data_IF_241109942430
#
_entry.id   IF_241109942430
#
_cell.length_a   1.000
_cell.length_b   1.000
_cell.length_c   1.000
_cell.angle_alpha   90.00
_cell.angle_beta   90.00
_cell.angle_gamma   90.00
#
_symmetry.space_group_name_H-M   'P 1'
#
loop_
_entity.id
_entity.type
_entity.pdbx_description
1 polymer ?
#
# COMPACT_ATOMS: atom_id res chain seq x y z
N UNK A 1 -17.38 -8.71 21.13
CA UNK A 1 -18.16 -7.51 20.83
C UNK A 1 -18.57 -8.03 19.31
N UNK A 2 -20.01 -7.08 19.20
CA UNK A 2 -20.85 -6.95 18.07
C UNK A 2 -20.60 -5.65 17.16
N UNK A 3 -20.11 -4.70 17.93
CA UNK A 3 -19.80 -3.22 17.18
C UNK A 3 -18.56 -2.83 18.14
N UNK A 4 -18.41 -2.03 17.13
CA UNK A 4 -16.87 -1.32 17.61
C UNK A 4 -17.38 0.22 17.43
N UNK A 5 -16.30 0.49 18.50
CA UNK A 5 -17.41 2.09 19.04
C UNK A 5 -16.31 3.47 18.42
N UNK A 6 -16.40 4.24 17.58
CA UNK A 6 -15.50 4.73 17.27
C UNK A 6 -15.15 6.16 18.11
N UNK A 7 -16.09 6.66 19.15
CA UNK A 7 -15.81 7.74 19.50
C UNK A 7 -15.65 8.67 19.28
N UNK A 8 -16.79 9.27 18.47
CA UNK A 8 -16.88 10.69 17.80
C UNK A 8 -15.85 11.42 17.60
N UNK A 9 -14.67 10.49 16.82
CA UNK A 9 -13.43 10.72 16.24
C UNK A 9 -14.47 11.75 14.47
N UNK A 10 -12.91 12.69 14.55
CA UNK A 10 -12.84 13.32 13.30
C UNK A 10 -11.84 13.07 11.98
N UNK A 11 -12.49 11.95 11.43
CA UNK A 11 -11.53 11.83 9.93
C UNK A 11 -11.14 13.00 9.29
N UNK A 12 -11.31 14.31 9.45
CA UNK A 12 -11.06 15.09 8.64
C UNK A 12 -9.35 15.82 8.79
N UNK A 13 -9.63 15.67 10.13
CA UNK A 13 -7.90 15.74 10.82
C UNK A 13 -7.03 14.50 10.26
N UNK A 14 -7.41 13.49 9.85
CA UNK A 14 -6.46 12.25 9.35
C UNK A 14 -5.73 12.93 8.06
N UNK A 15 -6.78 13.77 7.61
CA UNK A 15 -6.33 14.32 5.92
C UNK A 15 -4.77 15.17 5.75
N UNK A 16 -3.64 14.77 5.66
CA UNK A 16 -2.68 15.72 5.93
C UNK A 16 -2.82 16.72 4.71
N UNK A 17 -2.53 18.17 4.99
CA UNK A 17 -2.25 18.95 3.64
C UNK A 17 -1.46 18.58 2.57
N UNK A 18 -0.07 18.26 3.23
CA UNK A 18 0.70 18.16 2.08
C UNK A 18 -0.06 17.19 0.87
N UNK A 19 -1.21 16.52 1.17
CA UNK A 19 -1.70 15.65 -0.02
C UNK A 19 -2.45 16.28 -0.66
N UNK A 20 -3.26 17.49 -0.56
CA UNK A 20 -4.10 18.66 -1.35
C UNK A 20 -3.44 19.10 -2.44
N UNK A 21 -1.79 19.12 -2.35
CA UNK A 21 -0.99 19.29 -3.09
C UNK A 21 -0.95 18.17 -4.32
N UNK A 22 -0.51 17.14 -3.52
CA UNK A 22 -0.05 16.12 -4.93
C UNK A 22 -1.39 15.95 -5.51
N UNK A 23 -2.53 15.61 -4.63
CA UNK A 23 -4.01 15.84 -5.55
C UNK A 23 -3.68 16.98 -6.97
N UNK A 24 -3.50 17.55 -6.88
CA UNK A 24 -3.23 18.87 -7.86
C UNK A 24 -2.64 18.93 -8.73
N UNK A 25 -0.95 18.64 -8.74
CA UNK A 25 -0.43 17.62 -9.40
C UNK A 25 -0.31 16.41 -9.98
N UNK A 26 -1.40 15.15 -9.29
CA UNK A 26 -1.53 14.34 -10.02
C UNK A 26 -3.15 14.37 -11.04
N UNK A 27 -3.47 15.59 -10.66
CA UNK A 27 -5.05 16.10 -11.80
C UNK A 27 -4.12 16.50 -13.12
N UNK A 28 -2.98 17.48 -12.68
CA UNK A 28 -2.19 18.13 -14.29
C UNK A 28 -1.35 16.75 -14.88
N UNK A 29 -1.11 15.60 -14.16
CA UNK A 29 -0.09 14.73 -14.72
C UNK A 29 -1.24 13.89 -15.27
N UNK A 30 -2.93 13.38 -14.86
CA UNK A 30 -3.87 12.82 -15.24
C UNK A 30 -4.14 12.96 -16.82
N UNK A 31 -3.68 14.60 -17.34
CA UNK A 31 -4.12 14.91 -18.21
C UNK A 31 -3.07 14.70 -19.19
N UNK A 32 -2.36 14.11 -19.07
CA UNK A 32 -1.06 13.69 -19.97
C UNK A 32 -0.74 12.12 -20.16
N UNK A 33 -1.53 11.86 -19.36
CA UNK A 33 -1.68 10.04 -19.25
C UNK A 33 -2.44 9.55 -20.67
N UNK A 34 -1.53 8.21 -21.12
CA UNK A 34 -2.20 7.57 -22.00
C UNK A 34 -3.26 6.65 -20.90
N UNK A 35 -2.21 5.97 -20.47
CA UNK A 35 -2.95 4.63 -19.66
C UNK A 35 -2.52 4.91 -17.97
N UNK A 36 -3.54 4.50 -16.73
CA UNK A 36 -3.61 4.54 -15.86
C UNK A 36 -3.18 2.94 -15.60
N UNK A 37 -2.09 3.31 -13.82
CA UNK A 37 -1.80 1.70 -13.13
C UNK A 37 -2.31 1.84 -12.19
N UNK A 38 -3.27 1.69 -11.54
CA UNK A 38 -4.03 1.69 -10.30
C UNK A 38 -3.30 0.98 -9.53
N UNK A 39 -2.69 1.61 -8.46
CA UNK A 39 -2.08 0.44 -6.97
C UNK A 39 -2.74 0.28 -5.96
N UNK A 40 -3.77 -0.51 -5.53
CA UNK A 40 -4.61 -0.65 -4.54
C UNK A 40 -4.08 -2.05 -3.87
N UNK A 41 -4.44 -1.50 -2.44
CA UNK A 41 -4.51 -2.89 -1.72
C UNK A 41 -6.30 -2.86 -1.05
N UNK A 42 -6.34 -3.85 -0.65
CA UNK A 42 -7.60 -3.59 -0.02
C UNK A 42 -7.58 -3.18 1.68
N UNK A 43 -8.11 -1.91 2.03
CA UNK A 43 -9.37 -1.62 1.43
C UNK A 43 -10.03 -1.33 0.26
N UNK A 44 -10.69 -1.75 -0.40
CA UNK A 44 -10.80 -1.22 -2.10
C UNK A 44 -11.70 0.09 -1.73
N UNK A 45 -12.72 0.17 -0.29
CA UNK A 45 -14.01 1.22 0.07
C UNK A 45 -12.61 2.52 -0.16
N UNK A 46 -11.34 2.51 0.64
CA UNK A 46 -10.72 3.55 0.53
C UNK A 46 -9.85 4.23 -0.70
N UNK A 47 -10.64 3.66 -1.76
CA UNK A 47 -10.19 4.44 -3.02
C UNK A 47 -11.02 5.89 -3.35
N UNK A 48 -10.13 6.31 -4.10
CA UNK A 48 -10.30 8.07 -3.98
C UNK A 48 -11.66 8.05 -5.48
N UNK A 49 -12.60 8.54 -5.13
CA UNK A 49 -13.73 8.71 -5.95
C UNK A 49 -13.57 9.55 -7.03
N UNK A 50 -12.65 11.07 -6.72
CA UNK A 50 -12.15 12.02 -7.86
C UNK A 50 -11.07 10.89 -8.88
N UNK A 51 -10.27 9.85 -8.27
CA UNK A 51 -9.65 9.46 -9.52
C UNK A 51 -10.88 8.16 -10.13
N UNK A 52 -11.71 7.82 -9.73
CA UNK A 52 -12.75 7.18 -10.73
C UNK A 52 -13.29 7.95 -11.66
N UNK A 53 -13.90 9.05 -12.00
CA UNK A 53 -13.79 10.14 -12.94
C UNK A 53 -13.01 10.25 -14.15
N UNK A 54 -11.66 9.98 -13.21
CA UNK A 54 -10.57 9.74 -14.37
C UNK A 54 -10.61 8.47 -15.10
N UNK A 55 -10.34 7.46 -14.56
CA UNK A 55 -10.92 6.27 -14.47
C UNK A 55 -11.64 5.53 -15.11
N UNK A 56 -12.79 6.49 -15.51
CA UNK A 56 -13.96 5.98 -16.22
C UNK A 56 -13.26 6.40 -18.27
N UNK A 57 -12.57 7.66 -18.36
CA UNK A 57 -12.16 8.21 -19.47
C UNK A 57 -10.86 7.55 -20.21
N UNK A 58 -10.50 6.61 -19.18
CA UNK A 58 -8.98 6.24 -19.74
C UNK A 58 -8.78 4.59 -19.36
N UNK A 59 -8.18 4.33 -20.59
CA UNK A 59 -7.54 2.75 -20.21
C UNK A 59 -6.47 2.66 -18.80
N UNK A 60 -7.23 1.44 -17.75
CA UNK A 60 -6.59 1.80 -16.85
C UNK A 60 -6.50 0.16 -16.31
N UNK A 61 -5.58 -0.32 -15.67
CA UNK A 61 -5.15 -1.38 -15.41
C UNK A 61 -5.02 -1.27 -13.52
N UNK A 62 -5.83 -2.17 -12.90
CA UNK A 62 -5.78 -2.27 -11.51
C UNK A 62 -4.87 -3.66 -11.03
N UNK A 63 -3.84 -2.89 -10.38
CA UNK A 63 -2.88 -4.16 -9.70
C UNK A 63 -3.10 -4.26 -8.32
N UNK A 64 -3.68 -5.52 -7.56
CA UNK A 64 -4.62 -5.21 -6.05
C UNK A 64 -2.50 -6.26 -5.39
N UNK A 65 -2.06 -5.32 -4.67
CA UNK A 65 -0.89 -5.40 -4.19
C UNK A 65 -0.83 -6.49 -2.23
N UNK A 66 0.06 -7.30 -2.00
CA UNK A 66 -0.03 -7.83 -0.79
C UNK A 66 -1.16 -9.05 -0.72
N UNK A 67 -1.51 -9.66 -2.12
CA UNK A 67 -2.18 -10.51 -2.11
C UNK A 67 -2.14 -11.98 -1.40
N UNK A 68 -0.79 -12.28 -0.89
CA UNK A 68 0.07 -12.74 0.24
C UNK A 68 -0.58 -13.10 1.46
N UNK A 69 -0.98 -11.73 1.98
CA UNK A 69 -1.46 -11.10 2.98
C UNK A 69 -3.35 -11.11 3.16
N UNK A 70 -3.80 -11.32 1.99
CA UNK A 70 -5.38 -11.64 1.89
C UNK A 70 -5.68 -13.01 1.55
N UNK A 71 -7.07 -12.77 2.64
CA UNK A 71 -7.50 -13.98 2.86
C UNK A 71 -7.95 -14.47 1.79
N UNK A 72 -7.58 -15.88 0.98
CA UNK A 72 -8.13 -16.41 -0.08
C UNK A 72 -9.51 -16.46 -0.14
N UNK A 73 -10.71 -17.32 0.93
CA UNK A 73 -11.61 -17.18 0.55
C UNK A 73 -12.36 -15.78 0.18
N UNK A 74 -11.82 -14.78 0.64
CA UNK A 74 -12.39 -13.28 0.74
C UNK A 74 -11.91 -12.87 -0.80
N UNK A 75 -11.23 -13.46 -1.70
CA UNK A 75 -10.79 -12.77 -2.77
C UNK A 75 -11.70 -12.74 -3.81
N UNK A 76 -11.86 -11.27 -4.70
CA UNK A 76 -12.91 -11.60 -5.36
C UNK A 76 -12.88 -12.37 -6.54
N UNK A 77 -14.02 -13.41 -6.83
CA UNK A 77 -13.39 -14.19 -7.78
C UNK A 77 -13.76 -13.66 -9.07
N UNK A 78 -13.87 -12.31 -9.27
CA UNK A 78 -13.90 -11.62 -10.47
C UNK A 78 -13.89 -10.07 -10.43
N UNK A 79 -12.29 -9.64 -10.80
CA UNK A 79 -12.16 -8.66 -12.15
C UNK A 79 -12.77 -8.63 -13.18
N UNK A 80 -14.13 -9.19 -12.98
CA UNK A 80 -14.54 -8.96 -14.54
C UNK A 80 -15.17 -7.29 -14.30
N UNK A 81 -14.86 -7.18 -15.82
CA UNK A 81 -15.45 -5.57 -16.02
C UNK A 81 -17.07 -5.33 -15.49
N UNK A 82 -16.40 -4.23 -14.64
CA UNK A 82 -17.90 -3.66 -14.02
C UNK A 82 -18.76 -2.76 -15.16
N UNK A 83 -20.07 -2.69 -15.17
CA UNK A 83 -20.67 -2.47 -16.31
C UNK A 83 -20.56 -1.31 -17.00
N UNK A 84 -19.57 -1.06 -17.85
CA UNK A 84 -19.17 0.00 -18.69
C UNK A 84 -17.94 0.71 -18.77
N UNK A 85 -17.39 -0.01 -19.88
CA UNK A 85 -16.70 0.99 -20.23
C UNK A 85 -15.33 -0.21 -20.24
N UNK A 86 -14.69 -0.23 -21.34
CA UNK A 86 -13.08 -0.88 -21.64
C UNK A 86 -11.54 -1.14 -20.55
N UNK A 87 -11.94 -1.02 -19.31
CA UNK A 87 -11.26 -1.00 -18.70
C UNK A 87 -10.95 -2.75 -18.27
N UNK A 88 -9.46 -3.03 -18.66
CA UNK A 88 -9.04 -4.51 -18.33
C UNK A 88 -8.60 -4.26 -17.03
N UNK A 89 -9.26 -4.75 -15.47
CA UNK A 89 -8.56 -5.17 -14.50
C UNK A 89 -7.73 -6.10 -14.86
N UNK A 90 -6.07 -6.66 -14.32
CA UNK A 90 -5.88 -7.00 -13.97
C UNK A 90 -5.69 -7.18 -12.37
N UNK A 91 -6.10 -8.94 -12.08
CA UNK A 91 -5.64 -8.90 -10.86
C UNK A 91 -4.82 -9.97 -10.41
N UNK A 92 -3.68 -9.47 -10.14
CA UNK A 92 -2.21 -10.26 -9.87
C UNK A 92 -2.29 -11.12 -8.97
N UNK A 93 -3.25 -12.75 -9.46
CA UNK A 93 -3.33 -13.57 -8.74
C UNK A 93 -1.73 -14.17 -8.76
N UNK A 94 -1.48 -14.48 -7.52
CA UNK A 94 -0.27 -14.98 -7.25
C UNK A 94 -0.45 -16.91 -7.56
N UNK A 95 -0.80 -17.19 -8.12
CA UNK A 95 -0.92 -18.19 -8.92
C UNK A 95 -0.14 -18.67 -10.75
N UNK A 96 0.27 -17.59 -10.65
CA UNK A 96 0.77 -17.78 -12.03
C UNK A 96 2.67 -17.75 -11.61
N UNK A 97 3.21 -18.59 -12.27
CA UNK A 97 5.00 -18.81 -12.23
C UNK A 97 5.05 -16.86 -12.62
N UNK A 98 4.42 -16.40 -13.15
CA UNK A 98 4.89 -14.86 -13.95
C UNK A 98 5.06 -14.05 -12.71
N UNK A 99 5.97 -13.20 -12.12
CA UNK A 99 5.83 -11.74 -11.27
C UNK A 99 5.22 -10.92 -11.58
N UNK A 100 4.29 -10.48 -11.27
CA UNK A 100 3.77 -9.69 -11.91
C UNK A 100 3.61 -8.55 -12.50
N UNK A 101 4.93 -7.88 -12.31
CA UNK A 101 5.38 -6.90 -13.44
C UNK A 101 5.83 -7.13 -14.45
N UNK A 102 5.85 -8.65 -14.78
CA UNK A 102 5.86 -9.53 -16.39
C UNK A 102 4.57 -9.05 -17.17
N UNK A 103 3.72 -9.65 -16.27
CA UNK A 103 2.06 -8.89 -16.96
C UNK A 103 1.30 -7.66 -16.91
N UNK A 104 1.94 -6.85 -15.90
CA UNK A 104 1.56 -5.17 -16.52
C UNK A 104 1.80 -4.92 -17.38
N UNK A 105 3.53 -4.76 -17.75
CA UNK A 105 3.99 -3.92 -19.45
C UNK A 105 3.08 -4.71 -20.70
N UNK A 106 3.21 -6.11 -20.63
CA UNK A 106 2.10 -6.39 -22.17
C UNK A 106 0.75 -5.95 -22.31
N UNK A 107 0.33 -5.88 -20.45
CA UNK A 107 -1.43 -5.32 -20.63
C UNK A 107 -1.58 -4.27 -20.85
N UNK A 108 -0.40 -3.10 -20.40
CA UNK A 108 -0.53 -2.00 -20.90
C UNK A 108 -0.63 -1.33 -21.97
N UNK A 109 0.46 -2.07 -22.96
CA UNK A 109 1.12 -1.73 -24.40
C UNK A 109 -0.28 -2.35 -25.05
N UNK A 110 -1.05 -3.28 -25.12
CA UNK A 110 -2.42 -3.56 -25.42
C UNK A 110 -3.13 -2.85 -25.32
N UNK A 111 -3.67 -2.06 -24.37
CA UNK A 111 -4.35 -1.12 -23.70
C UNK A 111 -4.18 0.46 -24.49
N UNK A 112 -2.61 0.87 -24.67
CA UNK A 112 -2.67 1.75 -25.28
C UNK A 112 -2.31 1.94 -26.63
N UNK A 113 -2.15 0.98 -27.08
CA UNK A 113 -2.18 0.58 -28.61
C UNK A 113 -3.51 0.50 -29.39
N UNK A 114 -4.37 -0.01 -28.80
CA UNK A 114 -6.29 0.28 -29.03
C UNK A 114 -7.00 1.49 -28.54
N UNK A 115 -6.39 2.23 -27.73
CA UNK A 115 -6.47 3.40 -27.30
C UNK A 115 -6.71 4.41 -27.73
N UNK A 116 -7.38 5.56 -27.93
CA UNK A 116 -7.63 6.89 -28.16
C UNK A 116 -6.55 7.66 -27.81
N UNK A 117 -6.01 8.41 -28.28
CA UNK A 117 -4.57 9.14 -27.95
C UNK A 117 -5.07 10.80 -27.65
N UNK A 118 -5.99 11.00 -26.57
CA UNK A 118 -6.25 12.51 -26.50
C UNK A 118 -5.11 13.83 -26.25
N UNK A 119 -5.57 14.43 -27.00
CA UNK A 119 -4.43 15.99 -27.31
C UNK A 119 -2.81 15.01 -27.75
N UNK A 120 -2.41 13.86 -27.91
CA UNK A 120 -1.33 13.66 -27.79
C UNK A 120 -1.02 12.41 -29.51
N UNK A 121 -1.71 12.65 -29.94
CA UNK A 121 -1.71 11.89 -31.58
C UNK A 121 -0.46 12.10 -32.41
N UNK A 122 0.12 12.73 -32.25
CA UNK A 122 1.43 13.30 -32.96
C UNK A 122 2.80 12.82 -31.76
N UNK A 123 2.55 12.29 -30.43
CA UNK A 123 4.33 11.76 -30.38
C UNK A 123 3.89 9.61 -30.21
N UNK A 124 5.18 9.75 -30.01
CA UNK A 124 5.26 8.38 -30.62
C UNK A 124 6.04 7.73 -28.99
N UNK A 125 5.85 8.35 -27.59
CA UNK A 125 5.80 8.17 -26.53
C UNK A 125 4.40 8.28 -25.72
N UNK A 126 4.08 6.76 -24.93
CA UNK A 126 3.26 6.96 -24.07
C UNK A 126 3.26 6.91 -22.43
N UNK A 127 2.89 7.99 -21.74
CA UNK A 127 3.20 8.52 -20.46
C UNK A 127 1.87 7.14 -19.74
N UNK A 128 2.82 6.47 -18.54
CA UNK A 128 1.76 5.24 -17.92
C UNK A 128 1.82 5.75 -16.43
N UNK A 129 1.04 6.02 -16.17
CA UNK A 129 0.66 7.32 -14.35
C UNK A 129 0.18 6.09 -13.84
N UNK A 130 1.02 5.94 -12.75
CA UNK A 130 0.83 4.96 -11.43
C UNK A 130 0.48 5.90 -10.48
N UNK A 131 -0.74 5.30 -9.84
CA UNK A 131 -1.71 5.90 -9.03
C UNK A 131 -2.28 5.19 -8.03
N UNK A 132 -2.39 5.76 -6.74
CA UNK A 132 -2.98 4.42 -5.69
C UNK A 132 -2.81 5.75 -4.16
N UNK A 133 -3.48 4.88 -3.27
CA UNK A 133 -3.06 5.74 -2.00
C UNK A 133 -1.71 5.61 -1.20
N UNK A 134 -1.43 6.24 -0.25
CA UNK A 134 -0.08 6.20 0.31
C UNK A 134 0.48 4.22 0.67
N UNK A 135 1.38 4.11 0.71
CA UNK A 135 1.70 2.75 1.10
C UNK A 135 1.52 1.71 0.33
N UNK A 136 0.47 1.74 -1.23
CA UNK A 136 0.35 0.70 -1.45
C UNK A 136 0.76 -0.04 -2.58
N UNK A 137 2.74 0.53 -2.40
CA UNK A 137 3.62 -0.20 -2.97
C UNK A 137 3.52 0.40 -4.66
N UNK A 138 3.00 1.34 -4.77
CA UNK A 138 3.43 2.19 -6.02
C UNK A 138 5.11 2.37 -6.64
N UNK A 139 5.81 2.78 -5.89
CA UNK A 139 7.55 2.79 -5.56
C UNK A 139 7.86 1.50 -5.93
N UNK A 140 7.63 0.99 -5.38
CA UNK A 140 7.71 -1.11 -5.30
C UNK A 140 7.30 -1.00 -6.45
N UNK A 141 6.73 -1.14 -6.93
CA UNK A 141 6.13 -1.67 -8.46
C UNK A 141 7.20 -1.20 -9.63
N UNK A 142 6.61 0.42 -9.43
CA UNK A 142 7.67 0.84 -10.66
C UNK A 142 9.36 0.58 -10.34
N UNK A 143 9.87 0.41 -9.41
CA UNK A 143 11.24 -0.32 -8.93
C UNK A 143 11.41 -1.78 -9.24
N UNK A 144 10.39 -2.51 -9.27
CA UNK A 144 10.07 -3.93 -9.98
C UNK A 144 10.73 -3.49 -11.51
N UNK A 145 9.56 -2.99 -12.38
CA UNK A 145 9.30 -2.87 -13.68
C UNK A 145 10.62 -2.03 -13.92
N UNK A 146 11.22 -1.04 -13.54
CA UNK A 146 12.64 -1.14 -13.80
C UNK A 146 13.61 -1.42 -13.98
N UNK A 147 14.04 -2.56 -12.82
CA UNK A 147 15.03 -3.74 -13.23
C UNK A 147 15.02 -4.77 -13.92
N UNK A 148 13.27 -4.99 -14.34
CA UNK A 148 13.01 -5.68 -15.34
C UNK A 148 13.74 -5.14 -16.86
N UNK A 149 13.45 -4.22 -16.93
CA UNK A 149 13.49 -3.44 -18.33
C UNK A 149 15.12 -3.10 -18.33
N UNK A 150 16.24 -3.07 -17.61
CA UNK A 150 17.21 -3.09 -17.44
C UNK A 150 17.72 -4.38 -17.40
N UNK A 151 17.58 -5.61 -16.97
CA UNK A 151 17.78 -6.83 -17.49
C UNK A 151 17.61 -7.53 -18.83
N UNK A 152 16.56 -6.84 -19.60
CA UNK A 152 16.24 -6.90 -21.23
C UNK A 152 17.53 -6.38 -21.93
N UNK A 153 17.65 -5.43 -21.82
CA UNK A 153 18.37 -4.39 -22.00
C UNK A 153 20.36 -5.02 -22.11
N UNK A 154 20.47 -5.23 -21.10
CA UNK A 154 22.03 -6.59 -20.70
C UNK A 154 22.02 -7.50 -21.39
N UNK A 155 20.42 -8.56 -21.57
CA UNK A 155 20.73 -10.22 -22.75
C UNK A 155 20.96 -9.32 -23.89
N UNK A 156 20.38 -8.30 -24.31
CA UNK A 156 20.20 -7.91 -26.11
C UNK A 156 21.67 -7.50 -26.49
N UNK A 157 22.48 -7.17 -25.56
CA UNK A 157 23.61 -7.07 -25.68
C UNK A 157 24.83 -8.60 -25.53
N UNK A 158 24.32 -9.25 -25.09
CA UNK A 158 25.30 -10.61 -25.23
C UNK A 158 24.90 -11.32 -26.17
N UNK A 159 25.62 -11.37 -26.86
CA UNK A 159 26.29 -12.64 -28.18
C UNK A 159 27.46 -13.09 -27.12
N UNK A 160 27.41 -14.09 -27.10
CA UNK A 160 28.56 -15.09 -26.16
C UNK A 160 29.43 -14.49 -25.27
N UNK A 161 29.89 -14.46 -23.94
CA UNK A 161 30.41 -14.41 -23.26
C UNK A 161 30.59 -15.00 -22.05
N UNK A 162 31.51 -16.06 -21.25
CA UNK A 162 31.21 -17.17 -19.91
C UNK A 162 30.87 -15.86 -18.55
N UNK A 163 30.07 -17.05 -17.72
CA UNK A 163 30.15 -16.35 -16.39
C UNK A 163 30.75 -15.82 -15.66
N UNK A 164 31.21 -14.54 -15.94
CA UNK A 164 31.94 -13.60 -14.37
C UNK A 164 31.02 -12.84 -13.61
N UNK A 165 31.14 -12.77 -12.27
CA UNK A 165 30.35 -12.02 -11.23
C UNK A 165 30.44 -11.01 -11.55
N UNK A 166 29.21 -10.47 -11.98
CA UNK A 166 29.37 -9.01 -12.45
C UNK A 166 28.39 -8.62 -11.02
N UNK A 167 28.93 -7.54 -9.98
CA UNK A 167 28.48 -7.13 -9.69
C UNK A 167 28.31 -5.35 -10.75
N UNK A 168 27.37 -5.65 -11.20
CA UNK A 168 26.71 -4.26 -12.16
C UNK A 168 26.49 -3.10 -11.17
N UNK A 169 27.41 -2.37 -11.24
CA UNK A 169 27.57 -1.23 -10.74
C UNK A 169 26.63 -0.11 -11.96
N UNK A 170 25.24 -0.26 -11.20
CA UNK A 170 24.09 0.52 -12.14
C UNK A 170 24.02 2.32 -11.43
N UNK A 171 24.70 2.86 -13.03
CA UNK A 171 24.66 4.21 -12.37
C UNK A 171 23.34 4.84 -12.11
N UNK A 172 23.93 5.38 -10.91
CA UNK A 172 22.79 5.86 -10.03
C UNK A 172 21.89 6.69 -10.77
N UNK A 173 21.00 6.54 -11.86
CA UNK A 173 19.60 6.72 -11.81
C UNK A 173 18.67 6.68 -10.06
N UNK A 174 18.50 7.73 -9.63
CA UNK A 174 17.56 7.94 -8.12
C UNK A 174 16.59 6.62 -7.90
N UNK A 175 16.97 5.69 -7.61
CA UNK A 175 15.46 4.55 -7.46
C UNK A 175 14.59 5.22 -7.10
N UNK A 176 13.32 5.19 -7.05
CA UNK A 176 12.03 5.94 -6.33
C UNK A 176 11.94 5.36 -4.87
N UNK A 177 12.22 6.29 -3.74
CA UNK A 177 12.23 6.35 -2.21
C UNK A 177 10.73 4.70 -2.13
N UNK A 178 11.76 3.93 -1.72
CA UNK A 178 10.27 3.14 -0.75
C UNK A 178 10.44 3.31 0.73
N UNK A 179 9.19 3.29 1.46
CA UNK A 179 9.40 4.09 2.51
C UNK A 179 7.88 3.17 3.57
N UNK A 180 8.45 2.84 4.42
CA UNK A 180 7.11 2.72 5.28
C UNK A 180 6.25 3.25 5.92
N UNK A 181 6.55 4.88 5.38
CA UNK A 181 5.97 5.93 6.20
C UNK A 181 5.15 6.30 4.84
N UNK A 182 3.78 7.04 5.29
CA UNK A 182 2.94 7.75 4.13
C UNK A 182 3.67 8.89 4.03
N UNK A 183 3.54 9.35 2.48
CA UNK A 183 4.34 10.64 1.92
C UNK A 183 5.78 10.96 1.75
N UNK A 184 6.08 9.84 1.22
CA UNK A 184 7.74 9.44 1.59
C UNK A 184 8.04 10.49 -0.12
N UNK A 185 7.05 9.96 -0.91
CA UNK A 185 7.32 10.36 -2.55
C UNK A 185 6.91 12.12 -1.88
N UNK A 186 7.46 13.03 -2.18
CA UNK A 186 6.80 14.22 -1.83
C UNK A 186 7.42 15.03 -3.17
N UNK A 187 7.68 15.08 -4.34
CA UNK A 187 8.02 15.78 -4.73
C UNK A 187 8.18 15.81 -7.15
N UNK A 188 8.92 14.57 -7.27
CA UNK A 188 9.23 14.39 -8.50
C UNK A 188 8.59 13.15 -9.25
N UNK A 189 7.56 13.67 -10.70
CA UNK A 189 7.21 12.98 -11.23
C UNK A 189 8.80 12.45 -11.77
N UNK A 190 9.18 11.51 -11.29
CA UNK A 190 10.22 10.70 -12.43
C UNK A 190 9.49 9.73 -13.38
N UNK A 191 10.37 9.78 -14.91
CA UNK A 191 9.89 9.70 -15.78
C UNK A 191 10.55 8.19 -15.68
N UNK A 192 10.08 6.86 -16.25
CA UNK A 192 11.37 5.72 -15.77
C UNK A 192 10.72 5.03 -16.95
N UNK A 193 11.64 4.63 -18.25
CA UNK A 193 10.96 3.59 -19.42
C UNK A 193 11.41 2.37 -19.14
N UNK A 194 10.29 1.65 -19.55
CA UNK A 194 9.60 0.36 -19.12
C UNK A 194 9.32 -0.26 -20.55
N UNK A 195 9.67 0.01 -21.78
CA UNK A 195 9.36 -0.10 -23.18
C UNK A 195 9.41 0.28 -24.13
N UNK A 196 10.42 -0.18 -24.57
CA UNK A 196 10.88 0.23 -26.19
C UNK A 196 10.13 0.33 -27.67
N UNK A 197 8.80 -0.91 -27.88
CA UNK A 197 8.31 -1.28 -28.59
C UNK A 197 7.01 -1.83 -28.08
N UNK A 198 5.81 -0.54 -27.54
CA UNK A 198 5.63 0.87 -28.14
C UNK A 198 6.70 1.25 -26.97
N UNK A 199 6.64 2.67 -26.94
CA UNK A 199 7.68 3.14 -26.22
C UNK A 199 6.81 3.92 -25.29
N UNK A 200 7.16 3.40 -24.18
CA UNK A 200 6.33 3.60 -22.98
C UNK A 200 7.26 4.41 -21.61
N UNK A 201 6.99 4.77 -20.79
CA UNK A 201 7.61 5.96 -19.55
C UNK A 201 6.13 5.63 -18.53
N UNK A 202 6.90 4.88 -17.72
CA UNK A 202 6.24 5.19 -16.10
C UNK A 202 6.21 6.54 -15.51
N UNK A 203 5.54 7.20 -14.92
CA UNK A 203 5.21 8.14 -14.06
C UNK A 203 5.05 8.19 -12.93
N UNK A 204 5.74 8.29 -12.02
CA UNK A 204 5.54 7.85 -10.36
C UNK A 204 4.71 8.98 -9.53
N UNK A 205 4.07 8.41 -8.87
CA UNK A 205 2.66 9.75 -8.59
C UNK A 205 2.73 9.51 -7.17
N UNK A 206 3.00 10.93 -5.86
CA UNK A 206 2.24 10.85 -4.59
C UNK A 206 1.14 9.60 -4.17
N UNK A 207 0.97 8.89 -3.27
CA UNK A 207 0.08 8.46 -2.71
C UNK A 207 -0.62 9.55 -2.19
N UNK A 208 -2.13 9.41 -2.48
CA UNK A 208 -3.35 10.54 -2.23
C UNK A 208 -4.47 10.10 -1.96
N UNK A 209 -4.88 10.02 -0.43
CA UNK A 209 -5.75 9.51 0.07
C UNK A 209 -7.53 10.38 -0.24
N UNK A 210 -8.59 10.19 -0.56
CA UNK A 210 -9.44 10.69 -0.51
C UNK A 210 -9.64 12.21 0.22
N UNK A 211 -9.57 13.19 -0.42
CA UNK A 211 -10.13 14.87 0.64
C UNK A 211 -10.92 14.39 1.77
N UNK A 212 -11.94 13.48 1.47
CA UNK A 212 -13.44 13.05 2.41
C UNK A 212 -13.07 11.43 2.55
N UNK A 213 -12.40 11.26 3.69
CA UNK A 213 -13.09 9.71 3.36
C UNK A 213 -14.39 9.71 4.03
N UNK A 214 -15.45 8.49 3.46
CA UNK A 214 -16.68 8.06 3.52
C UNK A 214 -16.93 8.24 4.95
N UNK A 215 -16.32 7.62 5.44
CA UNK A 215 -16.99 7.02 7.40
C UNK A 215 -15.43 7.12 7.67
N UNK A 216 -15.56 6.74 9.21
CA UNK A 216 -14.46 6.20 10.26
C UNK A 216 -13.85 4.68 10.27
N UNK A 217 -14.71 4.05 9.45
CA UNK A 217 -14.36 2.46 9.75
C UNK A 217 -13.62 2.89 8.60
N UNK A 218 -13.44 3.46 7.04
CA UNK A 218 -12.90 2.88 5.96
C UNK A 218 -11.44 3.63 6.39
N UNK A 219 -11.81 5.09 7.15
CA UNK A 219 -10.21 5.39 7.60
C UNK A 219 -9.61 4.96 8.47
N UNK A 220 -10.09 3.96 9.26
CA UNK A 220 -9.13 2.85 10.48
C UNK A 220 -8.85 1.66 9.30
N UNK A 221 -9.56 1.13 8.42
CA UNK A 221 -9.25 -0.11 7.74
C UNK A 221 -7.88 0.66 6.52
N UNK A 222 -7.97 1.63 6.47
CA UNK A 222 -6.64 2.80 5.35
C UNK A 222 -5.59 2.55 6.14
N UNK A 223 -5.54 3.00 7.64
CA UNK A 223 -5.16 3.58 8.62
C UNK A 223 -3.80 1.75 9.14
N UNK A 224 -5.01 0.64 9.39
CA UNK A 224 -4.44 -0.46 9.75
C UNK A 224 -3.46 -1.09 8.34
N UNK A 225 -3.58 -0.87 7.12
CA UNK A 225 -3.02 -0.67 5.83
C UNK A 225 -1.30 0.04 5.71
N UNK A 226 -1.52 0.90 6.76
CA UNK A 226 -0.05 1.67 6.80
C UNK A 226 -0.53 3.05 5.36
N UNK A 227 -1.83 3.55 4.80
CA UNK A 227 -2.06 4.78 4.27
C UNK A 227 -2.11 5.86 5.20
N UNK A 228 -2.44 6.09 6.42
CA UNK A 228 -2.31 7.07 7.08
C UNK A 228 -1.30 6.68 8.61
N UNK A 229 -0.68 8.02 8.98
CA UNK A 229 -0.01 7.96 9.74
C UNK A 229 -0.54 7.46 11.05
N UNK A 230 0.37 6.48 11.82
CA UNK A 230 -0.30 5.91 12.93
C UNK A 230 -0.79 6.78 13.99
N UNK A 231 0.38 8.00 13.95
CA UNK A 231 0.47 8.64 15.03
C UNK A 231 -0.77 10.03 15.51
N UNK A 232 -1.41 9.84 13.95
CA UNK A 232 -2.56 10.72 13.87
C UNK A 232 -4.03 10.61 14.19
N UNK A 233 -3.85 8.85 14.05
CA UNK A 233 -5.18 8.03 14.34
C UNK A 233 -5.01 7.58 16.12
N UNK A 234 -4.08 7.19 16.49
CA UNK A 234 -3.64 6.53 17.83
C UNK A 234 -3.42 5.13 17.74
N UNK A 235 -2.38 4.63 17.98
CA UNK A 235 -1.80 3.16 17.81
C UNK A 235 -2.79 2.41 18.72
N UNK A 236 -3.12 2.91 20.24
CA UNK A 236 -3.80 2.28 21.01
C UNK A 236 -5.13 1.99 20.32
N UNK A 237 -5.86 2.96 19.83
CA UNK A 237 -7.65 2.18 18.96
C UNK A 237 -7.45 1.58 17.80
N UNK A 238 -6.22 1.76 17.20
CA UNK A 238 -5.63 1.06 15.83
C UNK A 238 -5.54 -0.43 16.59
N UNK A 239 -5.22 -0.50 17.35
CA UNK A 239 -4.82 -2.12 18.07
C UNK A 239 -6.09 -2.31 18.18
N UNK A 240 -6.74 -1.81 19.02
CA UNK A 240 -8.05 -2.27 19.36
C UNK A 240 -9.19 -2.30 18.09
N UNK A 241 -9.27 -1.81 17.35
CA UNK A 241 -9.92 -1.81 15.90
C UNK A 241 -9.59 -3.46 15.17
N UNK A 242 -8.20 -3.35 15.37
CA UNK A 242 -7.28 -4.88 15.04
C UNK A 242 -7.67 -5.82 16.00
N UNK A 243 -8.20 -5.50 16.83
CA UNK A 243 -8.68 -6.88 17.79
C UNK A 243 -9.60 -7.43 17.31
N UNK A 244 -10.79 -6.12 17.12
CA UNK A 244 -11.95 -6.27 17.01
C UNK A 244 -12.55 -6.97 15.89
N UNK A 245 -11.19 -6.34 14.70
CA UNK A 245 -11.76 -7.16 13.63
C UNK A 245 -10.79 -9.01 13.03
N UNK A 246 -9.79 -8.86 13.76
CA UNK A 246 -9.59 -10.02 13.99
C UNK A 246 -10.34 -11.09 14.45
N UNK A 247 -11.13 -10.78 15.73
CA UNK A 247 -12.50 -11.51 16.21
C UNK A 247 -13.23 -11.92 15.58
N UNK A 248 -14.10 -10.76 14.75
CA UNK A 248 -14.98 -10.42 14.09
C UNK A 248 -14.81 -11.94 12.82
N UNK A 249 -13.62 -11.63 12.13
CA UNK A 249 -13.06 -12.66 11.24
C UNK A 249 -12.62 -14.17 11.57
N UNK A 250 -12.61 -14.76 13.24
CA UNK A 250 -12.46 -15.50 13.69
C UNK A 250 -10.98 -16.11 13.40
N UNK A 251 -9.96 -15.00 13.25
CA UNK A 251 -8.43 -15.01 13.19
C UNK A 251 -7.63 -14.84 14.46
N UNK A 252 -7.69 -16.25 15.07
CA UNK A 252 -7.24 -15.93 16.49
C UNK A 252 -5.60 -16.34 16.47
N UNK A 253 -4.79 -16.36 15.39
CA UNK A 253 -3.25 -16.63 15.41
C UNK A 253 -2.38 -15.48 15.78
N UNK A 254 -3.39 -14.49 16.89
CA UNK A 254 -2.68 -13.42 17.96
C UNK A 254 -2.38 -14.43 19.27
N UNK A 255 -3.16 -15.07 19.24
CA UNK A 255 -3.44 -15.72 20.69
C UNK A 255 -2.00 -16.93 21.07
N UNK A 256 -2.15 -17.49 20.08
CA UNK A 256 -0.53 -18.31 19.94
C UNK A 256 0.65 -17.42 19.92
N UNK A 257 0.56 -16.52 19.12
CA UNK A 257 1.82 -15.47 18.91
C UNK A 257 2.40 -15.15 20.40
N UNK A 258 1.30 -14.75 21.06
CA UNK A 258 1.60 -13.49 22.23
C UNK A 258 1.36 -14.23 23.56
N UNK A 259 1.08 -15.83 23.46
CA UNK A 259 1.01 -16.98 24.59
C UNK A 259 0.09 -16.71 25.55
N UNK A 260 -1.69 -16.12 25.03
CA UNK A 260 -2.68 -15.95 25.31
C UNK A 260 -3.62 -17.11 25.65
N UNK A 261 -4.04 -17.74 26.61
CA UNK A 261 -4.80 -18.74 26.78
C UNK A 261 -6.27 -18.58 25.91
N UNK A 262 -6.40 -18.30 25.42
CA UNK A 262 -7.63 -17.70 24.71
C UNK A 262 -8.14 -16.56 24.28
N UNK A 263 -8.87 -15.92 23.03
CA UNK A 263 -8.99 -15.02 22.40
C UNK A 263 -9.83 -14.31 23.69
N UNK A 264 -9.35 -12.68 23.66
CA UNK A 264 -10.07 -11.58 24.04
C UNK A 264 -10.76 -10.25 23.35
N UNK A 265 -11.51 -10.23 23.73
CA UNK A 265 -12.53 -8.79 23.45
C UNK A 265 -12.09 -7.70 24.29
N UNK A 266 -10.51 -7.74 24.79
CA UNK A 266 -10.38 -6.31 25.29
C UNK A 266 -8.69 -6.04 25.14
N UNK A 267 -8.45 -4.49 24.50
CA UNK A 267 -7.22 -4.47 24.33
C UNK A 267 -6.23 -4.81 24.99
N UNK A 268 -6.62 -4.46 26.48
CA UNK A 268 -5.50 -3.77 27.23
C UNK A 268 -4.58 -5.33 27.81
N UNK A 269 -5.35 -6.68 27.86
CA UNK A 269 -4.74 -8.17 28.57
C UNK A 269 -3.90 -8.41 27.08
N UNK A 270 -3.96 -8.21 25.94
CA UNK A 270 -3.32 -8.19 24.86
C UNK A 270 -2.13 -7.52 24.87
N UNK A 271 -2.10 -6.36 24.79
CA UNK A 271 -1.16 -5.36 25.26
C UNK A 271 -0.22 -6.14 25.95
N UNK A 272 -0.82 -6.58 27.16
CA UNK A 272 0.05 -6.64 27.91
C UNK A 272 1.18 -8.16 27.80
N UNK A 273 0.41 -8.94 27.10
CA UNK A 273 1.09 -10.24 26.53
C UNK A 273 2.26 -10.06 25.40
N UNK A 274 1.49 -8.82 24.49
CA UNK A 274 2.29 -8.10 23.62
C UNK A 274 3.70 -7.68 24.22
N UNK A 275 3.61 -7.02 25.11
CA UNK A 275 4.77 -6.21 26.36
C UNK A 275 5.23 -7.16 26.62
N UNK A 276 5.10 -8.08 27.13
CA UNK A 276 6.23 -9.17 27.87
C UNK A 276 6.51 -10.06 27.39
N UNK A 277 5.97 -10.62 25.53
CA UNK A 277 6.53 -11.30 24.98
C UNK A 277 7.57 -10.63 23.96
N UNK A 278 7.50 -9.22 24.20
CA UNK A 278 8.71 -8.40 23.00
C UNK A 278 9.39 -7.49 23.84
N UNK A 279 9.53 -8.15 25.40
CA UNK A 279 10.53 -7.03 26.12
C UNK A 279 10.16 -5.55 26.42
N UNK A 280 9.02 -4.84 25.56
CA UNK A 280 8.47 -3.37 25.92
C UNK A 280 8.52 -3.26 27.06
N UNK A 281 9.28 -2.09 27.67
CA UNK A 281 9.19 -1.50 28.97
C UNK A 281 9.88 -0.51 29.06
N UNK A 282 9.61 0.66 30.07
CA UNK A 282 9.98 1.97 29.91
C UNK A 282 10.45 1.96 31.64
N UNK A 283 11.29 3.12 31.47
CA UNK A 283 11.34 3.35 33.13
C UNK A 283 10.93 4.66 33.40
N UNK A 284 9.58 4.64 34.27
CA UNK A 284 8.56 5.92 34.53
C UNK A 284 9.10 6.62 36.08
N UNK A 285 9.54 7.43 36.08
CA UNK A 285 9.62 8.14 37.15
C UNK A 285 8.50 7.91 38.37
N UNK A 286 8.46 7.60 39.78
CA UNK A 286 7.12 7.28 40.37
C UNK A 286 7.81 8.25 41.91
N UNK A 287 7.10 9.56 42.38
CA UNK A 287 6.79 10.18 43.49
C UNK A 287 6.47 9.22 44.36
N UNK A 288 7.48 8.87 45.14
CA UNK A 288 7.32 7.93 46.53
C UNK A 288 7.15 9.37 47.71
N UNK A 289 6.70 8.87 48.48
CA UNK A 289 6.78 10.11 50.24
C UNK A 289 8.26 10.10 50.43
N UNK A 290 9.48 9.46 50.02
CA UNK A 290 10.62 9.72 50.25
C UNK A 290 11.78 9.81 48.92
N UNK A 291 11.02 10.00 48.31
CA UNK A 291 11.59 10.81 46.81
C UNK A 291 11.18 10.42 45.31
N UNK A 292 12.08 10.70 44.58
CA UNK A 292 11.95 9.90 42.84
C UNK A 292 12.54 8.65 42.31
N UNK A 293 11.61 7.50 42.52
CA UNK A 293 12.37 5.84 42.04
C UNK A 293 12.11 5.92 40.93
N UNK A 294 12.85 5.48 40.02
CA UNK A 294 12.56 4.57 38.41
C UNK A 294 12.13 3.11 38.70
N UNK A 295 11.00 3.16 38.27
CA UNK A 295 9.97 1.79 37.99
C UNK A 295 10.71 1.50 36.99
N UNK A 296 10.43 0.16 36.36
CA UNK A 296 10.25 -0.58 35.26
C UNK A 296 8.99 -0.47 34.95
N UNK A 297 8.02 -0.39 33.92
CA UNK A 297 6.60 -0.71 33.72
C UNK A 297 6.61 -0.96 31.88
N UNK A 298 5.09 -1.54 32.28
CA UNK A 298 5.34 -2.41 30.52
C UNK A 298 4.88 -0.62 29.63
N UNK A 299 5.48 -0.62 28.52
CA UNK A 299 4.89 0.44 27.74
C UNK A 299 3.73 -0.09 26.92
N UNK A 300 3.21 0.23 27.00
CA UNK A 300 1.39 -0.36 25.98
C UNK A 300 1.69 0.08 24.69
N UNK A 301 1.95 1.40 24.48
CA UNK A 301 2.22 2.52 23.45
C UNK A 301 2.95 1.70 22.55
N UNK A 302 4.30 1.23 23.17
CA UNK A 302 5.14 0.27 22.15
C UNK A 302 4.67 -0.81 21.71
N UNK A 303 3.97 -1.34 22.43
CA UNK A 303 3.46 -3.14 22.37
C UNK A 303 2.01 -2.29 21.47
N UNK A 304 1.20 -1.15 21.09
CA UNK A 304 0.16 -1.01 20.07
C UNK A 304 1.33 -1.21 18.75
N UNK A 305 2.14 -0.70 18.97
CA UNK A 305 2.96 -0.67 17.55
C UNK A 305 3.22 -1.57 16.94
N UNK A 306 4.20 -3.03 17.85
CA UNK A 306 4.27 -4.17 17.42
C UNK A 306 2.79 -5.06 17.38
N UNK A 307 2.07 -4.70 17.88
CA UNK A 307 0.57 -5.42 17.34
C UNK A 307 0.21 -5.05 15.82
N UNK A 308 0.25 -4.20 15.97
CA UNK A 308 0.34 -3.31 14.52
C UNK A 308 1.37 -3.62 13.38
N UNK A 309 2.78 -4.03 13.52
CA UNK A 309 3.60 -3.98 12.64
C UNK A 309 4.00 -5.92 12.32
N UNK A 310 3.08 -6.54 13.49
CA UNK A 310 2.69 -7.91 12.86
C UNK A 310 1.88 -8.10 12.59
N UNK A 311 0.36 -7.34 12.26
CA UNK A 311 -0.22 -7.26 11.12
C UNK A 311 0.20 -7.26 9.60
N UNK A 312 0.97 -5.98 9.81
CA UNK A 312 0.92 -5.66 8.29
C UNK A 312 2.29 -6.95 7.79
N UNK A 313 3.07 -7.11 8.72
CA UNK A 313 4.09 -8.12 8.41
C UNK A 313 3.53 -9.45 7.94
N UNK A 314 1.90 -9.97 7.97
CA UNK A 314 1.07 -10.74 7.83
C UNK A 314 1.17 -11.98 8.93
N UNK A 315 2.21 -11.73 10.24
CA UNK A 315 2.22 -12.50 11.26
C UNK A 315 1.43 -13.43 12.00
N UNK A 316 0.19 -12.55 11.77
CA UNK A 316 -1.20 -12.41 12.27
C UNK A 316 -2.26 -12.83 11.88
N UNK A 317 -1.52 -13.30 10.54
CA UNK A 317 -2.42 -14.38 9.66
C UNK A 317 -2.88 -13.15 8.23
N UNK A 318 -3.60 -14.15 7.35
CA UNK A 318 -4.57 -13.83 6.62
C UNK A 318 -5.24 -13.01 6.42
N UNK A 319 -5.65 -11.71 6.03
CA UNK A 319 -6.97 -11.32 6.85
C UNK A 319 -7.11 -9.65 5.44
N UNK A 320 -8.44 -10.02 5.65
CA UNK A 320 -9.00 -8.73 4.50
C UNK A 320 -10.03 -8.11 5.36
N UNK A 321 -9.73 -6.75 4.73
CA UNK A 321 -10.44 -5.78 5.98
C UNK A 321 -11.62 -5.14 4.90
N UNK A 322 -12.13 -5.84 3.97
CA UNK A 322 -13.29 -5.37 3.19
C UNK A 322 -14.23 -6.44 3.42
#
# INVERSE_FOLDING_TARGET
>A
RERFEFGGRDVASWFPRHMAKGLRRMRLALRRADCLVERGHIPLSGRNPALQEALGIRPHVLVLNKMDLADPRRQPVSAGAGPGGGGGGVTGRAQSDSPVPLQVVPMVARLVADGPRYHRAESSEHNILVIGVPNAGKSSLINALRRLHLKKGARGQLGTVPPVSLTVSVPPGKATAVGGEPGITKAVLSRIQVCEKPLMYLVDTPGVLPPRLGDVETGMKLALCGAILDHLVGEDVMADYLLYTLNKQQQFRYVQRYGLGQPCNHIEPLLKHVALSQGRTQKVKVLTGTGNVNMMMLNYPAAAYEFLRDFRAGRLGRVTLD
#
